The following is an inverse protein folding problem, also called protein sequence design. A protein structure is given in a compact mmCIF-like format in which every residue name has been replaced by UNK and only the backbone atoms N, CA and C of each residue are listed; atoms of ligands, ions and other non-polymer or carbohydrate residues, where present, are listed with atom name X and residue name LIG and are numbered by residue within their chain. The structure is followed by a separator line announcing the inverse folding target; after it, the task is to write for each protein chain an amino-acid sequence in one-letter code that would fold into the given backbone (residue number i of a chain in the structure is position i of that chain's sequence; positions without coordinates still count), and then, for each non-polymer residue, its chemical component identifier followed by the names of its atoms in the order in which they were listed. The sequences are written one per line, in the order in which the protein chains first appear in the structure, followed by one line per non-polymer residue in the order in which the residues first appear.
data_IF_502684893364
#
_entry.id   IF_502684893364
#
_cell.length_a   1.000
_cell.length_b   1.000
_cell.length_c   1.000
_cell.angle_alpha   90.00
_cell.angle_beta   90.00
_cell.angle_gamma   90.00
#
_symmetry.space_group_name_H-M   'P 1'
#
loop_
_entity.id
_entity.type
_entity.pdbx_description
1 polymer ?
#
# COMPACT_ATOMS: atom_id res chain seq x y z
N UNK A 1 43.90 -73.95 -20.98
CA UNK A 1 44.45 -73.35 -20.12
C UNK A 1 43.66 -71.90 -20.69
N UNK A 2 42.58 -71.54 -19.76
CA UNK A 2 43.08 -70.16 -18.82
C UNK A 2 43.35 -68.52 -19.96
N UNK A 3 42.21 -67.73 -19.82
CA UNK A 3 42.16 -67.07 -18.71
C UNK A 3 40.70 -66.02 -19.23
N UNK A 4 39.61 -66.02 -18.11
CA UNK A 4 38.55 -64.93 -18.31
C UNK A 4 39.22 -63.69 -17.97
N UNK A 5 38.73 -62.34 -18.61
CA UNK A 5 38.72 -61.04 -18.09
C UNK A 5 37.75 -60.52 -18.15
N UNK A 6 37.00 -60.28 -17.46
CA UNK A 6 35.56 -59.34 -17.32
C UNK A 6 36.44 -57.89 -16.78
N UNK A 7 36.10 -56.66 -17.59
CA UNK A 7 36.27 -55.59 -17.03
C UNK A 7 35.14 -54.67 -17.21
N UNK A 8 35.32 -53.74 -15.72
CA UNK A 8 34.13 -53.37 -15.01
C UNK A 8 33.63 -52.46 -16.33
N UNK A 9 31.76 -52.44 -15.92
CA UNK A 9 31.55 -50.68 -16.29
C UNK A 9 31.07 -50.19 -15.40
N UNK A 10 31.85 -48.74 -15.09
CA UNK A 10 31.50 -48.07 -14.22
C UNK A 10 30.56 -46.89 -14.62
N UNK A 11 29.73 -46.73 -13.64
CA UNK A 11 28.45 -46.47 -14.04
C UNK A 11 28.76 -45.04 -12.74
N UNK A 12 29.22 -43.89 -13.48
CA UNK A 12 29.26 -42.74 -12.81
C UNK A 12 28.08 -42.07 -12.74
N UNK A 13 26.92 -42.32 -11.60
CA UNK A 13 26.03 -41.25 -11.61
C UNK A 13 26.37 -39.93 -11.21
N UNK A 14 26.73 -38.48 -11.61
CA UNK A 14 26.37 -37.34 -11.34
C UNK A 14 25.17 -36.91 -10.79
N UNK A 15 24.97 -36.69 -9.48
CA UNK A 15 24.03 -36.07 -8.43
C UNK A 15 24.56 -34.70 -9.41
N UNK A 16 23.68 -34.17 -10.04
CA UNK A 16 23.61 -32.71 -9.81
C UNK A 16 22.44 -31.99 -8.81
N UNK A 17 23.24 -31.38 -7.74
CA UNK A 17 22.49 -31.03 -6.64
C UNK A 17 21.95 -29.32 -7.76
N UNK A 18 21.08 -29.28 -8.02
CA UNK A 18 20.40 -27.50 -8.09
C UNK A 18 20.00 -26.76 -6.64
N UNK A 19 21.53 -26.46 -6.28
CA UNK A 19 20.94 -25.35 -5.10
C UNK A 19 19.90 -24.17 -5.82
N UNK A 20 18.82 -24.95 -5.00
CA UNK A 20 17.59 -23.53 -4.85
C UNK A 20 17.88 -22.32 -4.03
N UNK A 21 18.53 -21.05 -4.54
CA UNK A 21 18.29 -19.53 -3.66
C UNK A 21 17.27 -19.90 -2.86
N UNK A 22 17.28 -19.84 -1.99
CA UNK A 22 16.30 -19.70 -0.76
C UNK A 22 16.31 -18.44 -0.28
N UNK A 23 15.38 -17.38 -0.50
CA UNK A 23 15.92 -16.34 -0.45
C UNK A 23 15.12 -16.37 0.57
N UNK A 24 15.99 -15.48 2.06
CA UNK A 24 15.35 -15.09 3.00
C UNK A 24 14.13 -14.46 2.99
N UNK A 25 12.70 -15.06 3.54
CA UNK A 25 11.56 -14.91 3.41
C UNK A 25 11.40 -14.08 4.99
N UNK A 26 11.21 -12.67 4.48
CA UNK A 26 11.43 -11.76 6.00
C UNK A 26 9.55 -11.92 5.41
N UNK A 27 9.21 -12.71 6.81
CA UNK A 27 7.91 -13.44 7.18
C UNK A 27 6.66 -11.89 7.88
N UNK A 28 6.34 -10.94 7.02
CA UNK A 28 5.49 -10.08 6.75
C UNK A 28 4.17 -11.25 7.09
N UNK A 29 2.91 -10.59 7.59
CA UNK A 29 1.36 -11.41 6.93
C UNK A 29 1.31 -10.85 5.36
N UNK A 30 1.51 -9.91 4.98
CA UNK A 30 1.42 -9.59 3.84
C UNK A 30 2.74 -9.29 2.56
N UNK A 31 2.91 -10.02 2.10
CA UNK A 31 3.70 -10.14 0.76
C UNK A 31 3.90 -9.01 -0.37
N UNK A 32 4.69 -9.01 -0.98
CA UNK A 32 4.66 -8.23 -2.76
C UNK A 32 4.49 -8.94 -3.67
N UNK A 33 3.70 -8.63 -4.77
CA UNK A 33 4.63 -9.17 -6.21
C UNK A 33 4.88 -8.34 -7.16
N UNK A 34 5.52 -8.01 -8.22
CA UNK A 34 6.32 -6.97 -8.89
C UNK A 34 4.76 -6.33 -9.66
N UNK A 35 4.69 -5.48 -10.44
CA UNK A 35 3.71 -4.63 -10.83
C UNK A 35 4.35 -4.46 -12.28
N UNK A 36 4.05 -4.19 -13.68
CA UNK A 36 4.23 -3.65 -14.87
C UNK A 36 4.52 -2.47 -14.95
N UNK A 37 5.67 -1.91 -14.81
CA UNK A 37 5.96 -0.57 -14.46
C UNK A 37 5.74 0.50 -15.46
N UNK A 38 5.24 0.12 -16.79
CA UNK A 38 4.66 0.58 -17.84
C UNK A 38 2.85 0.76 -17.98
N UNK A 39 2.68 0.22 -17.05
CA UNK A 39 1.13 -0.53 -16.99
C UNK A 39 0.91 0.44 -15.45
N UNK A 40 1.49 1.06 -14.83
CA UNK A 40 1.46 1.56 -13.40
C UNK A 40 1.37 3.17 -13.75
N UNK A 41 0.90 3.96 -12.83
CA UNK A 41 1.21 5.75 -12.61
C UNK A 41 0.93 5.82 -11.61
N UNK A 42 1.77 7.20 -10.99
CA UNK A 42 1.59 7.78 -10.17
C UNK A 42 1.05 9.15 -10.90
N UNK A 43 -0.50 9.50 -9.90
CA UNK A 43 -0.63 10.89 -10.71
C UNK A 43 -0.80 11.61 -9.44
N UNK A 44 -0.43 13.39 -9.45
CA UNK A 44 -0.54 13.88 -8.22
C UNK A 44 -2.59 14.71 -8.99
N UNK A 45 -3.48 14.29 -8.34
CA UNK A 45 -4.90 14.47 -8.49
C UNK A 45 -5.13 15.79 -7.73
N UNK A 46 -5.73 16.95 -9.06
CA UNK A 46 -5.38 18.24 -7.74
C UNK A 46 -7.13 18.19 -6.96
N UNK A 47 -7.46 18.70 -5.78
CA UNK A 47 -8.42 18.56 -5.18
C UNK A 47 -8.29 19.98 -4.35
N UNK A 48 -9.47 20.79 -3.72
CA UNK A 48 -9.83 21.61 -2.57
C UNK A 48 -10.06 23.00 -3.65
N UNK A 49 -9.94 24.00 -3.23
CA UNK A 49 -10.05 25.17 -3.74
C UNK A 49 -9.68 25.46 -4.69
N UNK A 50 -9.88 26.72 -5.82
CA UNK A 50 -8.99 26.96 -7.01
C UNK A 50 -7.69 27.83 -6.32
N UNK A 51 -7.72 28.52 -5.17
CA UNK A 51 -7.11 29.54 -4.70
C UNK A 51 -6.59 28.56 -3.50
N UNK A 52 -6.71 27.75 -2.94
CA UNK A 52 -5.71 26.80 -1.83
C UNK A 52 -5.82 25.21 -2.70
N UNK A 53 -5.28 24.51 -3.90
CA UNK A 53 -5.20 23.59 -4.38
C UNK A 53 -4.44 22.56 -3.95
N UNK A 54 -4.74 21.78 -3.77
CA UNK A 54 -4.15 20.42 -2.80
C UNK A 54 -3.75 19.55 -3.78
N UNK A 55 -3.70 17.89 -3.56
CA UNK A 55 -2.83 17.28 -4.38
C UNK A 55 -2.82 15.93 -3.53
N UNK A 56 -3.79 15.16 -4.09
CA UNK A 56 -3.66 13.63 -3.63
C UNK A 56 -3.30 12.91 -4.32
N UNK A 57 -2.19 11.66 -3.83
CA UNK A 57 -1.79 10.41 -4.93
C UNK A 57 -2.92 9.33 -5.52
N UNK A 58 -2.99 9.45 -6.87
CA UNK A 58 -4.03 8.67 -7.69
C UNK A 58 -2.55 7.82 -8.60
N UNK A 59 -2.91 6.28 -7.70
CA UNK A 59 -2.24 5.04 -8.53
C UNK A 59 -3.33 4.36 -9.83
N UNK A 60 -3.26 4.58 -10.82
CA UNK A 60 -3.49 4.03 -11.81
C UNK A 60 -3.21 2.77 -12.50
N UNK A 61 -3.58 1.54 -12.66
CA UNK A 61 -2.75 0.41 -12.98
C UNK A 61 -3.72 0.22 -14.30
N UNK A 62 -2.89 -0.09 -15.76
CA UNK A 62 -3.68 -1.08 -16.62
C UNK A 62 -3.67 -2.14 -16.80
N UNK A 63 -5.17 -2.81 -16.80
CA UNK A 63 -4.79 -4.41 -17.12
C UNK A 63 -4.68 -4.72 -19.03
N UNK A 64 -3.88 -5.18 -19.43
CA UNK A 64 -3.42 -5.57 -20.62
C UNK A 64 -4.42 -6.17 -21.16
N UNK A 65 -4.42 -5.37 -22.46
CA UNK A 65 -5.74 -5.95 -23.46
C UNK A 65 -6.69 -4.96 -23.15
N UNK A 66 -6.83 -4.08 -22.16
CA UNK A 66 -8.09 -4.09 -21.89
C UNK A 66 -8.53 -2.36 -22.21
N UNK A 67 -9.56 -1.44 -22.42
CA UNK A 67 -9.53 -0.02 -21.95
C UNK A 67 -8.61 0.34 -21.52
N UNK A 68 -7.76 1.57 -22.14
CA UNK A 68 -6.74 2.92 -21.69
C UNK A 68 -7.43 3.55 -20.86
N UNK A 69 -6.47 3.06 -19.44
CA UNK A 69 -7.32 3.61 -18.20
C UNK A 69 -6.44 5.35 -18.00
N UNK A 70 -5.55 5.96 -18.39
CA UNK A 70 -5.04 7.25 -19.05
C UNK A 70 -4.30 7.31 -20.17
N UNK A 71 -4.10 8.70 -20.44
CA UNK A 71 -3.49 9.41 -21.10
C UNK A 71 -2.20 10.89 -21.00
N UNK A 72 -1.04 10.13 -21.09
CA UNK A 72 -0.33 10.95 -20.95
C UNK A 72 -0.50 12.24 -22.24
N UNK A 73 0.13 13.67 -21.63
CA UNK A 73 0.89 14.75 -22.52
C UNK A 73 1.47 15.48 -22.36
N UNK A 74 2.60 16.10 -23.13
CA UNK A 74 3.68 17.09 -22.45
C UNK A 74 4.37 16.63 -22.08
N UNK A 75 5.55 17.01 -21.36
CA UNK A 75 7.28 16.58 -21.35
C UNK A 75 7.88 16.73 -19.60
N UNK A 76 7.14 18.34 -19.75
CA UNK A 76 7.75 19.14 -18.27
C UNK A 76 6.80 20.15 -18.00
N UNK A 77 5.79 20.11 -17.47
CA UNK A 77 5.53 18.34 -16.39
C UNK A 77 4.94 17.64 -17.87
N UNK A 78 4.35 16.50 -17.24
CA UNK A 78 3.34 15.74 -18.09
C UNK A 78 2.37 15.38 -17.11
N UNK A 79 1.36 16.13 -18.06
CA UNK A 79 -0.27 15.69 -17.70
C UNK A 79 -0.99 14.45 -17.89
N UNK A 80 -1.84 14.01 -17.10
CA UNK A 80 -2.40 12.83 -16.98
C UNK A 80 -3.99 12.98 -17.28
N UNK A 81 -4.22 12.83 -18.65
CA UNK A 81 -5.61 12.46 -18.42
C UNK A 81 -6.45 11.02 -17.87
N UNK A 82 -7.07 11.03 -16.66
CA UNK A 82 -7.69 10.12 -16.03
C UNK A 82 -8.90 9.17 -16.84
N UNK A 83 -8.75 8.87 -18.10
CA UNK A 83 -9.91 8.35 -18.79
C UNK A 83 -10.44 7.11 -17.95
N UNK A 84 -10.61 6.23 -17.25
CA UNK A 84 -11.28 5.46 -16.03
C UNK A 84 -11.83 6.54 -15.85
N UNK A 85 -11.99 7.74 -15.25
CA UNK A 85 -13.39 8.20 -14.87
C UNK A 85 -14.95 8.61 -16.21
N UNK A 86 -14.15 7.96 -17.27
CA UNK A 86 -15.39 8.37 -18.74
C UNK A 86 -15.89 6.94 -18.73
N UNK A 87 -15.77 5.84 -18.23
CA UNK A 87 -16.26 4.81 -18.22
C UNK A 87 -16.67 3.71 -16.84
N UNK A 88 -17.47 2.77 -17.45
CA UNK A 88 -17.51 1.76 -16.24
C UNK A 88 -15.85 0.89 -16.09
N UNK A 89 -14.56 1.18 -15.22
CA UNK A 89 -13.70 0.86 -15.36
C UNK A 89 -13.35 -0.68 -14.94
N UNK A 90 -14.33 -1.28 -14.48
CA UNK A 90 -14.35 -2.65 -13.74
C UNK A 90 -13.77 -3.54 -14.27
N UNK A 91 -12.80 -4.40 -14.38
CA UNK A 91 -12.45 -5.07 -15.45
C UNK A 91 -11.37 -5.11 -16.13
N UNK A 92 -11.10 -3.60 -16.36
CA UNK A 92 -9.96 -2.81 -17.26
C UNK A 92 -8.92 -2.36 -16.56
N UNK A 93 -9.50 -1.59 -15.34
CA UNK A 93 -8.14 -0.65 -14.66
C UNK A 93 -8.53 -1.19 -13.13
N UNK A 94 -7.29 -0.91 -12.59
CA UNK A 94 -7.39 -0.66 -11.19
C UNK A 94 -6.47 1.05 -10.50
N UNK A 95 -7.23 1.05 -9.23
CA UNK A 95 -7.40 2.09 -8.96
C UNK A 95 -6.61 2.60 -7.56
N UNK A 96 -5.96 2.78 -6.69
CA UNK A 96 -5.95 3.74 -5.38
C UNK A 96 -5.79 4.86 -5.54
N UNK A 97 -7.17 5.83 -4.46
CA UNK A 97 -7.72 7.20 -4.64
C UNK A 97 -7.14 7.84 -3.41
N UNK A 98 -6.68 7.17 -1.97
CA UNK A 98 -6.70 7.50 -1.14
C UNK A 98 -5.30 6.84 -0.05
N UNK A 99 -5.00 7.17 1.24
CA UNK A 99 -4.40 6.46 1.93
C UNK A 99 -4.23 5.33 2.28
N UNK A 100 -5.34 4.61 1.92
CA UNK A 100 -5.20 3.23 2.79
C UNK A 100 -4.91 2.38 1.46
N UNK A 101 -5.00 3.20 0.53
CA UNK A 101 -4.67 2.13 -1.04
C UNK A 101 -2.83 2.28 -1.53
N UNK A 102 -2.21 2.75 -0.67
CA UNK A 102 -0.73 2.87 -0.93
C UNK A 102 0.23 2.93 0.10
N UNK A 103 1.23 2.00 0.57
CA UNK A 103 2.42 2.59 1.30
C UNK A 103 3.74 2.83 0.88
N UNK A 104 4.51 3.24 1.87
CA UNK A 104 6.23 2.55 1.21
C UNK A 104 6.59 1.48 1.55
N UNK A 105 7.13 0.73 1.17
CA UNK A 105 7.95 -0.72 1.67
C UNK A 105 9.66 -0.47 1.14
N UNK A 106 10.11 -0.56 2.67
CA UNK A 106 11.78 -0.23 2.17
C UNK A 106 12.52 -1.69 3.03
N UNK A 107 13.41 -2.49 2.27
CA UNK A 107 13.59 -3.57 2.40
C UNK A 107 12.95 -4.55 3.14
N UNK A 108 11.77 -4.98 2.30
CA UNK A 108 10.48 -5.82 2.50
C UNK A 108 9.87 -5.36 3.95
N UNK A 109 10.15 -4.49 4.62
CA UNK A 109 9.22 -4.01 5.63
C UNK A 109 8.40 -2.78 5.43
N UNK A 110 7.01 -3.24 5.46
CA UNK A 110 5.75 -2.58 5.13
C UNK A 110 5.67 -1.23 6.38
N UNK A 111 6.08 -0.01 5.80
CA UNK A 111 6.54 1.35 6.46
C UNK A 111 4.75 2.18 6.69
N UNK A 112 3.58 1.67 6.14
CA UNK A 112 1.91 2.20 6.25
C UNK A 112 1.64 3.08 7.66
N UNK A 113 2.28 2.22 8.53
CA UNK A 113 1.84 2.93 10.12
C UNK A 113 2.95 3.86 10.29
N UNK A 114 4.28 3.98 10.02
CA UNK A 114 5.73 4.92 10.08
C UNK A 114 5.14 5.97 9.17
N UNK A 115 4.66 6.21 7.88
CA UNK A 115 4.76 6.93 7.14
C UNK A 115 3.43 7.75 6.61
N UNK A 116 2.86 8.43 6.51
CA UNK A 116 2.07 8.51 5.27
C UNK A 116 2.62 9.26 3.91
N UNK A 117 2.29 9.38 2.87
CA UNK A 117 2.28 9.59 1.76
C UNK A 117 1.89 11.25 1.44
N UNK A 118 2.70 12.38 1.03
CA UNK A 118 2.36 13.30 0.94
C UNK A 118 2.33 13.85 -0.81
N UNK A 119 1.80 14.67 -0.97
CA UNK A 119 2.50 15.49 -2.19
C UNK A 119 2.16 17.11 -1.74
N UNK A 120 3.64 17.51 -2.17
CA UNK A 120 3.87 18.87 -2.22
C UNK A 120 4.37 19.52 -3.18
N UNK A 121 4.22 21.43 -2.97
CA UNK A 121 4.78 22.16 -4.25
C UNK A 121 6.40 22.06 -3.90
N UNK A 122 7.15 22.25 -4.47
CA UNK A 122 8.51 22.92 -4.34
C UNK A 122 9.52 22.76 -5.44
N UNK A 123 10.01 24.31 -5.90
CA UNK A 123 10.94 24.84 -6.56
C UNK A 123 10.00 24.32 -7.96
N UNK A 124 8.84 24.75 -7.98
CA UNK A 124 7.93 24.94 -9.51
C UNK A 124 8.22 23.29 -9.82
N UNK A 125 7.53 22.43 -8.78
CA UNK A 125 7.38 21.10 -8.92
C UNK A 125 6.36 20.46 -7.94
N UNK A 126 5.88 18.99 -8.08
CA UNK A 126 5.41 18.24 -6.73
C UNK A 126 6.36 17.50 -6.76
N UNK A 127 6.44 17.26 -5.59
CA UNK A 127 6.95 16.15 -4.58
C UNK A 127 6.27 15.43 -4.24
N UNK A 128 6.43 13.49 -4.31
CA UNK A 128 6.28 12.28 -3.80
C UNK A 128 6.71 12.58 -2.10
N UNK A 129 6.26 12.70 -1.04
CA UNK A 129 6.72 12.56 0.26
C UNK A 129 6.64 11.23 0.97
N UNK A 130 7.30 10.74 1.86
CA UNK A 130 6.48 9.97 2.73
C UNK A 130 7.22 10.45 3.90
N UNK A 131 6.42 11.59 4.28
CA UNK A 131 6.36 11.98 5.86
C UNK A 131 5.98 11.33 7.11
N UNK A 132 7.15 11.32 8.04
CA UNK A 132 6.39 10.19 9.31
C UNK A 132 5.42 10.59 9.84
N UNK A 133 4.61 9.73 10.95
CA UNK A 133 3.44 9.43 11.03
C UNK A 133 3.59 10.51 12.85
N UNK A 134 3.00 11.28 13.48
CA UNK A 134 3.12 11.78 14.20
C UNK A 134 4.43 12.61 14.91
N UNK A 135 4.91 13.02 15.77
CA UNK A 135 6.06 13.55 16.48
C UNK A 135 6.98 12.18 16.47
N UNK A 136 7.80 11.86 15.10
CA UNK A 136 9.16 11.02 15.45
C UNK A 136 9.95 11.88 15.03
N UNK A 137 11.15 11.21 15.30
CA UNK A 137 12.93 12.06 14.46
C UNK A 137 13.07 11.78 13.14
N UNK A 138 12.13 10.25 12.68
CA UNK A 138 12.69 10.19 11.19
C UNK A 138 12.63 10.97 10.13
N UNK A 139 13.34 10.76 9.01
CA UNK A 139 13.51 11.89 8.29
C UNK A 139 12.12 11.84 7.35
N UNK A 140 11.99 12.43 6.37
CA UNK A 140 11.25 12.72 5.35
C UNK A 140 11.77 11.92 4.14
N UNK A 141 11.43 11.08 3.57
CA UNK A 141 11.98 10.33 2.07
C UNK A 141 11.03 10.57 0.93
N UNK A 142 11.99 11.13 0.19
CA UNK A 142 11.53 11.47 -1.71
C UNK A 142 11.19 10.08 -2.02
N UNK A 143 10.35 9.91 -2.45
CA UNK A 143 9.53 8.82 -3.40
C UNK A 143 9.66 9.35 -4.65
N UNK A 144 9.39 10.37 -4.87
CA UNK A 144 8.90 10.49 -6.89
C UNK A 144 8.95 12.19 -6.69
N UNK A 145 9.35 12.45 -8.33
CA UNK A 145 8.59 14.19 -8.42
C UNK A 145 8.18 14.19 -9.47
N UNK A 146 7.59 15.72 -9.89
CA UNK A 146 6.94 15.62 -11.44
C UNK A 146 8.41 16.53 -11.82
N UNK A 147 8.52 16.62 -13.46
CA UNK A 147 9.34 17.59 -13.99
C UNK A 147 8.62 19.25 -14.08
N UNK A 148 8.14 19.87 -13.43
CA UNK A 148 7.49 21.10 -13.22
C UNK A 148 5.79 20.53 -12.68
N UNK A 149 5.31 21.82 -13.17
CA UNK A 149 3.98 21.98 -12.48
C UNK A 149 3.13 22.99 -13.14
N UNK A 150 1.88 22.34 -13.07
CA UNK A 150 0.96 22.90 -13.92
C UNK A 150 -0.47 23.16 -13.19
N UNK A 151 -1.20 24.55 -12.51
CA UNK A 151 -2.44 24.50 -11.57
C UNK A 151 -3.29 23.85 -12.21
N UNK A 152 -3.88 23.09 -11.15
CA UNK A 152 -5.52 22.05 -11.75
C UNK A 152 -5.38 21.09 -12.26
N UNK A 153 -4.09 20.89 -13.16
CA UNK A 153 -4.05 19.68 -13.76
C UNK A 153 -3.50 18.35 -12.82
N UNK A 154 -3.90 17.07 -13.77
CA UNK A 154 -3.77 15.87 -12.98
C UNK A 154 -2.10 15.66 -13.43
N UNK A 155 -0.98 15.80 -12.44
CA UNK A 155 0.17 15.96 -13.18
C UNK A 155 0.92 14.38 -12.27
N UNK A 156 1.55 14.01 -13.76
CA UNK A 156 2.42 12.39 -14.07
C UNK A 156 3.59 13.05 -12.61
N UNK A 157 3.61 11.89 -11.23
CA UNK A 157 4.94 11.92 -10.35
C UNK A 157 5.63 10.20 -10.73
N UNK A 158 6.86 10.73 -11.13
CA UNK A 158 8.39 10.02 -11.62
C UNK A 158 8.49 9.58 -10.36
N UNK A 159 8.79 8.18 -10.34
CA UNK A 159 9.75 7.69 -9.13
C UNK A 159 10.78 7.35 -9.16
N UNK A 160 11.46 8.15 -7.85
CA UNK A 160 13.02 8.19 -7.89
C UNK A 160 13.57 7.27 -8.30
N UNK A 161 14.87 7.07 -8.70
CA UNK A 161 15.81 5.67 -9.00
C UNK A 161 15.33 4.99 -7.90
N UNK A 162 15.67 3.95 -8.04
CA UNK A 162 15.34 2.58 -6.96
C UNK A 162 13.78 2.71 -6.69
N UNK A 163 13.41 2.93 -6.37
CA UNK A 163 11.77 2.99 -6.18
C UNK A 163 11.16 3.06 -7.22
N UNK A 164 9.95 1.92 -7.35
CA UNK A 164 9.35 0.92 -7.96
C UNK A 164 7.71 0.48 -7.60
N UNK A 165 6.76 0.70 -7.84
CA UNK A 165 5.36 0.01 -7.93
C UNK A 165 5.52 -1.36 -7.70
N UNK A 166 5.03 -2.14 -6.70
CA UNK A 166 4.85 -3.37 -6.35
C UNK A 166 3.80 -3.62 -5.42
N UNK A 167 2.78 -4.70 -5.52
CA UNK A 167 1.66 -4.68 -5.26
C UNK A 167 0.96 -5.80 -3.73
N UNK A 168 0.51 -5.24 -2.80
CA UNK A 168 0.48 -6.26 -1.71
C UNK A 168 -0.27 -7.64 -1.81
N UNK A 169 0.07 -8.75 -1.06
CA UNK A 169 -0.49 -10.10 -1.64
C UNK A 169 -0.92 -10.51 -0.33
N UNK A 170 -1.54 -11.98 -0.36
CA UNK A 170 -2.12 -12.69 0.66
C UNK A 170 -1.87 -13.81 0.23
N UNK A 171 -1.42 -14.73 0.99
CA UNK A 171 -1.29 -16.15 0.34
C UNK A 171 -1.50 -16.23 -0.98
N UNK A 172 -0.22 -15.45 -2.22
CA UNK A 172 -0.44 -15.79 -3.46
C UNK A 172 -1.49 -14.91 -4.15
N UNK A 173 -2.43 -14.34 -3.17
CA UNK A 173 -3.48 -13.45 -3.97
C UNK A 173 -2.83 -11.65 -4.26
N UNK A 174 -3.30 -11.04 -5.08
CA UNK A 174 -3.16 -9.49 -5.12
C UNK A 174 -4.26 -9.02 -4.32
N UNK A 175 -3.75 -8.08 -3.70
CA UNK A 175 -4.83 -7.10 -2.98
C UNK A 175 -5.13 -5.96 -3.69
N UNK A 176 -5.93 -4.76 -3.42
CA UNK A 176 -6.17 -3.76 -4.10
C UNK A 176 -5.27 -2.92 -2.77
N UNK A 177 -4.26 -2.96 -2.91
CA UNK A 177 -3.15 -2.23 -2.35
C UNK A 177 -2.21 -2.14 -3.10
N UNK A 178 -1.13 -0.77 -3.20
CA UNK A 178 0.39 -1.34 -3.78
C UNK A 178 1.56 -0.35 -3.02
N UNK A 179 2.53 -0.65 -3.09
CA UNK A 179 3.87 -0.59 -2.35
C UNK A 179 4.40 0.57 -3.38
N UNK A 180 4.93 1.49 -2.98
CA UNK A 180 6.15 1.92 -3.64
C UNK A 180 7.57 1.60 -2.76
N UNK A 181 8.01 0.63 -3.54
CA UNK A 181 8.93 -0.14 -3.09
C UNK A 181 10.53 0.63 -3.59
N UNK A 182 11.51 -0.26 -2.27
CA UNK A 182 12.68 0.24 -2.71
C UNK A 182 13.78 -0.28 -1.77
N UNK A 183 14.41 -0.47 -2.22
CA UNK A 183 15.85 -1.06 -1.00
C UNK A 183 16.61 0.41 -0.65
N UNK A 184 17.04 -0.19 1.05
CA UNK A 184 17.67 1.08 2.05
C UNK A 184 18.86 1.57 1.28
N UNK A 185 19.75 1.58 0.02
CA UNK A 185 20.59 1.44 -0.35
C UNK A 185 20.22 2.80 -1.61
N UNK A 186 18.92 3.06 -2.00
CA UNK A 186 18.71 4.31 -2.88
C UNK A 186 17.88 5.18 -2.08
N UNK A 187 17.66 5.28 -0.96
CA UNK A 187 16.58 6.20 -0.37
C UNK A 187 17.45 7.77 -0.14
N UNK A 188 16.88 8.82 -0.59
CA UNK A 188 16.85 10.42 -0.91
C UNK A 188 16.29 10.96 -0.10
N UNK A 189 17.10 11.24 1.27
CA UNK A 189 16.54 12.09 2.36
C UNK A 189 17.01 13.52 1.84
N UNK A 190 15.64 14.80 1.62
CA UNK A 190 15.43 15.81 1.71
C UNK A 190 15.58 16.87 2.96
N UNK A 191 16.48 17.33 2.76
CA UNK A 191 16.32 18.40 4.39
C UNK A 191 15.11 19.57 4.06
N UNK A 192 14.63 19.76 4.48
CA UNK A 192 13.49 21.48 4.20
C UNK A 192 12.80 21.45 3.26
N UNK A 193 11.97 20.26 2.91
CA UNK A 193 10.98 20.87 2.07
C UNK A 193 9.76 21.24 3.15
N UNK A 194 9.34 22.83 3.27
CA UNK A 194 8.84 23.13 4.21
C UNK A 194 7.34 23.03 3.50
N UNK A 195 6.44 22.31 4.14
CA UNK A 195 5.21 21.95 4.42
C UNK A 195 4.57 23.32 4.21
N UNK A 196 3.49 23.81 3.58
CA UNK A 196 2.94 24.72 4.26
C UNK A 196 2.42 24.50 5.96
N UNK A 197 2.87 25.00 6.31
CA UNK A 197 2.61 25.40 8.27
C UNK A 197 1.14 26.03 7.98
N UNK A 198 -0.05 24.81 8.41
CA UNK A 198 -0.92 25.88 8.67
C UNK A 198 -0.79 27.18 9.32
N UNK A 199 -1.60 28.02 9.14
CA UNK A 199 -1.10 29.35 9.86
C UNK A 199 -1.92 28.98 11.67
N UNK A 200 -0.50 28.88 12.24
CA UNK A 200 -0.86 28.58 13.95
C UNK A 200 -1.61 30.31 14.07
N UNK A 201 -2.64 30.05 14.14
CA UNK A 201 -3.44 31.34 14.61
C UNK A 201 -2.79 31.76 16.30
N UNK A 202 -1.81 32.52 16.59
CA UNK A 202 -1.49 33.42 17.90
C UNK A 202 -2.47 33.73 18.24
N UNK A 203 -2.99 33.22 19.55
CA UNK A 203 -3.97 33.30 20.84
C UNK A 203 -5.13 32.75 20.77
N UNK A 204 -5.15 32.13 21.59
CA UNK A 204 -6.48 31.23 22.83
C UNK A 204 -5.84 30.28 23.77
N UNK A 205 -5.74 31.38 25.00
CA UNK A 205 -5.36 30.85 26.15
C UNK A 205 -6.33 29.58 26.68
N UNK A 206 -6.06 28.27 27.00
CA UNK A 206 -7.00 27.46 27.38
C UNK A 206 -7.26 27.86 29.13
N UNK A 207 -8.56 27.55 28.87
CA UNK A 207 -9.38 27.70 30.69
C UNK A 207 -8.89 27.35 31.36
N UNK A 208 -7.81 27.53 32.10
CA UNK A 208 -7.43 27.07 33.84
C UNK A 208 -8.65 26.95 34.71
N UNK A 209 -8.98 25.73 34.81
CA UNK A 209 -9.88 25.46 36.10
C UNK A 209 -9.19 24.49 37.24
N UNK A 210 -8.87 24.82 38.50
CA UNK A 210 -8.67 24.16 39.65
C UNK A 210 -9.57 22.72 39.96
N UNK A 211 -8.38 22.20 40.18
CA UNK A 211 -9.00 20.97 41.15
C UNK A 211 -9.80 21.21 42.58
N UNK A 212 -10.66 20.53 42.42
CA UNK A 212 -10.72 20.31 44.30
C UNK A 212 -10.77 18.89 44.57
N UNK A 213 -9.56 18.28 45.02
CA UNK A 213 -9.80 16.93 45.25
C UNK A 213 -10.70 16.88 46.58
N UNK A 214 -11.91 15.57 46.08
CA UNK A 214 -12.42 14.40 46.61
C UNK A 214 -12.27 12.85 46.14
N UNK A 215 -12.11 12.17 47.65
CA UNK A 215 -11.73 10.90 47.25
C UNK A 215 -13.20 9.94 46.92
N UNK A 216 -13.38 9.53 46.08
CA UNK A 216 -14.48 8.24 46.11
C UNK A 216 -15.00 6.88 46.94
N UNK A 217 -16.00 6.71 47.47
CA UNK A 217 -16.60 6.12 48.01
C UNK A 217 -16.78 4.76 47.18
N UNK A 218 -15.48 3.46 47.44
CA UNK A 218 -15.80 2.41 46.67
C UNK A 218 -17.08 1.50 46.85
N UNK A 219 -17.51 1.50 45.56
CA UNK A 219 -18.52 0.97 45.44
C UNK A 219 -18.29 -0.39 44.65
N UNK A 220 -19.38 -1.84 44.77
CA UNK A 220 -18.85 -2.62 44.14
C UNK A 220 -19.39 -3.13 42.83
N UNK A 221 -18.62 -4.09 42.00
CA UNK A 221 -18.93 -4.22 40.44
C UNK A 221 -20.09 -4.80 40.36
N UNK A 222 -20.86 -4.26 39.37
CA UNK A 222 -22.14 -5.05 38.38
C UNK A 222 -21.91 -6.37 38.11
N UNK A 223 -22.87 -6.94 38.49
CA UNK A 223 -23.48 -8.45 37.78
C UNK A 223 -23.60 -8.16 36.05
N UNK A 224 -22.60 -9.42 35.16
CA UNK A 224 -23.35 -9.41 33.85
C UNK A 224 -24.24 -10.59 33.56
N UNK A 225 -25.22 -10.20 33.83
CA UNK A 225 -26.60 -11.35 33.66
C UNK A 225 -26.82 -10.73 32.33
N UNK A 226 -26.74 -11.63 31.17
CA UNK A 226 -27.54 -11.46 29.64
C UNK A 226 -28.81 -11.89 29.62
N UNK A 227 -29.49 -10.64 29.19
CA UNK A 227 -31.50 -11.20 28.73
C UNK A 227 -31.61 -12.01 27.86
N UNK A 228 -31.74 -13.27 27.82
CA UNK A 228 -32.31 -14.08 26.56
C UNK A 228 -33.80 -13.33 26.38
N UNK A 229 -33.84 -12.87 24.84
CA UNK A 229 -34.86 -12.54 24.15
C UNK A 229 -34.79 -13.13 23.34
N UNK A 230 -35.60 -13.91 23.12
CA UNK A 230 -36.50 -15.19 22.35
C UNK A 230 -37.32 -14.22 21.30
N UNK A 231 -36.84 -15.05 19.77
CA UNK A 231 -37.52 -14.73 18.73
C UNK A 231 -38.52 -15.89 18.25
N UNK A 232 -39.72 -15.27 18.35
CA UNK A 232 -40.97 -15.92 17.61
C UNK A 232 -41.04 -17.18 16.11
N UNK A 233 -40.51 -17.77 16.06
CA UNK A 233 -41.58 -18.32 14.87
C UNK A 233 -39.97 -19.12 13.79
N UNK A 234 -39.77 -20.07 13.89
CA UNK A 234 -39.07 -21.43 13.49
C UNK A 234 -39.42 -22.58 13.86
N UNK A 235 -40.39 -23.01 13.42
CA UNK A 235 -40.37 -24.59 14.17
C UNK A 235 -39.56 -25.55 13.36
N UNK A 236 -38.91 -26.07 14.48
CA UNK A 236 -37.94 -27.30 14.23
C UNK A 236 -38.55 -28.90 13.94
N UNK A 237 -37.86 -29.39 13.04
CA UNK A 237 -38.00 -30.77 12.71
C UNK A 237 -36.77 -31.43 12.31
N UNK A 238 -36.21 -32.17 13.16
CA UNK A 238 -34.52 -32.90 13.54
C UNK A 238 -34.33 -34.24 12.51
N UNK A 239 -33.17 -33.55 11.95
CA UNK A 239 -32.54 -34.88 11.30
C UNK A 239 -32.41 -35.63 11.85
N UNK A 240 -32.87 -36.93 10.85
CA UNK A 240 -32.89 -38.27 11.63
C UNK A 240 -32.17 -39.13 10.22
N UNK A 241 -31.28 -39.52 10.42
CA UNK A 241 -29.97 -40.28 9.44
C UNK A 241 -30.88 -42.03 9.47
N UNK A 242 -31.04 -42.44 8.25
CA UNK A 242 -30.79 -43.32 7.98
C UNK A 242 -29.90 -43.90 6.93
N UNK A 243 -29.79 -44.98 6.46
CA UNK A 243 -28.75 -45.14 5.29
C UNK A 243 -29.47 -45.77 4.39
N UNK A 244 -27.82 -45.24 3.28
CA UNK A 244 -28.57 -46.20 1.76
C UNK A 244 -28.38 -47.41 1.24
N UNK A 245 -28.84 -47.87 0.18
CA UNK A 245 -29.03 -49.30 -0.42
C UNK A 245 -29.74 -49.56 -1.39
N UNK A 246 -30.05 -50.19 -2.45
CA UNK A 246 -29.75 -49.91 -3.99
C UNK A 246 -30.75 -50.52 -4.62
N UNK A 247 -30.56 -49.63 -6.05
CA UNK A 247 -31.12 -50.82 -7.17
C UNK A 247 -30.84 -49.74 -8.05
#
# INVERSE_FOLDING_TARGET
MQFFSVKLAALASAILVSLVPTDPAQAGLFEEEPVEQSQVTAVAEPYGDPDNRQYNLLVIEQIPGQQTCWQESGSSPVTVEPLLRTFDFTGHCRRSTDSNGYSIRIDGQDLGLDYILRIVKNNGNLVLLATPRGVSNLPEIVVGRSNGFEEGKFIKLTLNPGWQFTRRTYQGKPLGHYYLSNSHNNTTTEPGVNSPTNPVVPGVNPPTSPAPGVNPPANPLPDLTFPTNSVPGANSQTPQFFPSTPL
#
